data_IF_339245473077
#
_entry.id   IF_339245473077
#
_cell.length_a   1.000
_cell.length_b   1.000
_cell.length_c   1.000
_cell.angle_alpha   90.00
_cell.angle_beta   90.00
_cell.angle_gamma   90.00
#
_symmetry.space_group_name_H-M   'P 1'
#
loop_
_entity.id
_entity.type
_entity.pdbx_description
1 polymer ?
#
# COMPACT_ATOMS: atom_id res chain seq x y z
N UNK A 1 13.09 41.91 -22.70
CA UNK A 1 13.39 40.76 -22.46
C UNK A 1 14.14 40.56 -24.28
N UNK A 2 15.14 39.53 -24.62
CA UNK A 2 15.04 39.56 -25.67
C UNK A 2 14.52 38.03 -26.51
N UNK A 3 14.33 37.56 -27.59
CA UNK A 3 13.62 36.51 -28.15
C UNK A 3 14.07 35.17 -28.13
N UNK A 4 15.51 35.50 -27.80
CA UNK A 4 16.35 34.52 -27.64
C UNK A 4 16.65 33.93 -25.97
N UNK A 5 16.39 34.71 -25.52
CA UNK A 5 16.41 34.39 -23.80
C UNK A 5 15.24 33.73 -23.72
N UNK A 6 14.30 33.97 -24.39
CA UNK A 6 12.75 33.60 -24.30
C UNK A 6 12.79 32.11 -24.88
N UNK A 7 13.29 32.07 -25.93
CA UNK A 7 13.65 30.67 -26.94
C UNK A 7 14.55 29.64 -26.19
N UNK A 8 15.70 30.29 -25.27
CA UNK A 8 16.85 29.32 -24.92
C UNK A 8 15.55 28.50 -23.17
N UNK A 9 14.82 29.77 -22.53
CA UNK A 9 14.22 29.33 -21.37
C UNK A 9 12.77 28.21 -21.70
N UNK A 10 12.33 28.15 -22.77
CA UNK A 10 11.31 27.21 -23.47
C UNK A 10 11.97 25.87 -23.66
N UNK A 11 13.29 26.14 -24.28
CA UNK A 11 14.44 25.09 -24.49
C UNK A 11 14.43 24.07 -23.15
N UNK A 12 14.71 25.16 -22.30
CA UNK A 12 15.35 24.12 -20.82
C UNK A 12 14.07 23.59 -20.52
N UNK A 13 12.68 24.27 -20.36
CA UNK A 13 11.50 24.36 -19.43
C UNK A 13 11.43 22.93 -20.18
N UNK A 14 11.37 22.41 -21.08
CA UNK A 14 11.14 21.47 -22.11
C UNK A 14 11.96 20.36 -21.92
N UNK A 15 13.38 20.42 -21.67
CA UNK A 15 14.08 19.06 -21.35
C UNK A 15 14.21 19.08 -19.94
N UNK A 16 13.44 19.63 -18.93
CA UNK A 16 13.46 19.24 -17.57
C UNK A 16 11.81 18.26 -17.64
N UNK A 17 11.01 18.91 -18.17
CA UNK A 17 9.87 18.78 -18.66
C UNK A 17 9.57 16.53 -19.07
N UNK A 18 10.99 16.59 -20.08
CA UNK A 18 11.20 15.35 -20.63
C UNK A 18 12.50 14.51 -19.67
N UNK A 19 12.71 15.05 -18.74
CA UNK A 19 13.92 14.11 -18.14
C UNK A 19 12.70 14.19 -17.06
N UNK A 20 11.74 14.61 -16.35
CA UNK A 20 10.87 14.37 -15.73
C UNK A 20 9.70 13.30 -15.85
N UNK A 21 9.72 13.28 -16.95
CA UNK A 21 8.48 12.08 -17.73
C UNK A 21 9.27 11.14 -17.66
N UNK A 22 10.38 10.86 -18.43
CA UNK A 22 11.42 9.77 -18.72
C UNK A 22 11.64 9.07 -17.72
N UNK A 23 12.22 9.93 -16.27
CA UNK A 23 12.90 9.36 -14.61
C UNK A 23 11.41 8.81 -13.76
N UNK A 24 10.15 9.81 -14.02
CA UNK A 24 9.22 9.47 -13.34
C UNK A 24 8.27 8.87 -13.61
N UNK A 25 7.94 8.64 -15.39
CA UNK A 25 6.43 7.69 -15.49
C UNK A 25 6.77 6.13 -15.18
N UNK A 26 7.66 5.32 -15.70
CA UNK A 26 8.22 4.71 -15.86
C UNK A 26 8.05 3.84 -13.95
N UNK A 27 8.65 4.41 -13.03
CA UNK A 27 8.65 4.46 -11.88
C UNK A 27 6.77 4.41 -11.62
N UNK A 28 6.02 5.65 -11.97
CA UNK A 28 4.67 4.97 -11.47
C UNK A 28 3.69 4.22 -11.80
N UNK A 29 4.40 4.10 -13.27
CA UNK A 29 3.72 2.56 -13.90
C UNK A 29 3.89 0.87 -13.19
N UNK A 30 4.90 1.42 -12.74
CA UNK A 30 5.25 0.17 -12.21
C UNK A 30 5.02 -0.11 -11.09
N UNK A 31 4.45 0.93 -9.70
CA UNK A 31 3.83 1.08 -8.61
C UNK A 31 2.58 0.94 -8.87
N UNK A 32 1.68 1.61 -10.00
CA UNK A 32 0.18 1.00 -10.42
C UNK A 32 0.10 -0.46 -10.80
N UNK A 33 1.05 -0.94 -11.64
CA UNK A 33 1.03 -2.60 -11.67
C UNK A 33 1.32 -3.35 -10.35
N UNK A 34 2.15 -2.95 -9.38
CA UNK A 34 2.13 -3.42 -8.19
C UNK A 34 0.52 -3.48 -7.31
N UNK A 35 0.03 -2.33 -7.94
CA UNK A 35 -0.98 -2.19 -6.65
C UNK A 35 -2.13 -3.11 -7.12
N UNK A 36 -1.83 -2.99 -8.68
CA UNK A 36 -3.04 -3.20 -9.24
C UNK A 36 -2.92 -5.50 -8.87
N UNK A 37 -1.68 -6.06 -9.21
CA UNK A 37 -1.33 -7.01 -8.36
C UNK A 37 -1.88 -7.25 -6.79
N UNK A 38 -1.42 -6.68 -6.24
CA UNK A 38 -1.68 -6.89 -4.93
C UNK A 38 -3.56 -6.79 -4.43
N UNK A 39 -4.17 -5.86 -5.10
CA UNK A 39 -5.56 -5.62 -4.91
C UNK A 39 -6.43 -7.15 -5.35
N UNK A 40 -5.58 -7.21 -6.29
CA UNK A 40 -5.93 -8.68 -7.29
C UNK A 40 -5.69 -10.12 -6.34
N UNK A 41 -4.98 -9.89 -5.40
CA UNK A 41 -4.67 -11.11 -4.63
C UNK A 41 -5.32 -11.20 -3.19
N UNK A 42 -5.48 -10.26 -3.05
CA UNK A 42 -7.04 -9.83 -1.96
C UNK A 42 -8.20 -10.02 -2.21
N UNK A 43 -8.46 -9.63 -3.42
CA UNK A 43 -9.93 -9.91 -3.90
C UNK A 43 -10.05 -11.32 -4.22
N UNK A 44 -9.01 -12.02 -4.81
CA UNK A 44 -9.07 -13.49 -4.52
C UNK A 44 -8.91 -14.38 -3.09
N UNK A 45 -8.56 -13.71 -1.89
CA UNK A 45 -8.24 -14.80 -0.89
C UNK A 45 -10.24 -14.25 -0.65
N UNK A 46 -11.11 -12.99 -0.87
CA UNK A 46 -11.70 -12.44 -0.13
C UNK A 46 -13.21 -13.07 -1.22
N UNK A 47 -12.55 -13.86 -1.96
CA UNK A 47 -13.55 -14.64 -2.92
C UNK A 47 -13.71 -16.20 -2.36
N UNK A 48 -12.52 -16.61 -2.01
CA UNK A 48 -12.13 -17.82 -1.54
C UNK A 48 -13.15 -18.10 0.03
N UNK A 49 -12.81 -16.72 0.52
CA UNK A 49 -13.66 -16.65 1.73
C UNK A 49 -15.20 -16.46 1.39
N UNK A 50 -15.61 -16.24 0.31
CA UNK A 50 -17.32 -16.99 0.04
C UNK A 50 -17.41 -15.32 -0.54
N UNK A 51 -17.05 -14.01 -0.36
CA UNK A 51 -17.61 -12.66 -0.23
C UNK A 51 -18.30 -12.42 1.29
N UNK A 52 -18.19 -12.26 2.26
CA UNK A 52 -19.15 -12.47 3.73
C UNK A 52 -19.43 -10.99 3.82
N UNK A 53 -19.31 -9.96 2.89
CA UNK A 53 -19.65 -8.71 3.32
C UNK A 53 -20.58 -8.24 1.32
N UNK A 54 -20.64 -9.22 0.76
CA UNK A 54 -20.92 -8.89 -0.72
C UNK A 54 -19.62 -8.90 -1.84
N UNK A 55 -19.87 -9.12 -3.21
CA UNK A 55 -19.21 -9.62 -4.07
C UNK A 55 -19.08 -7.84 -4.29
N UNK A 56 -18.43 -6.87 -3.58
CA UNK A 56 -17.46 -5.63 -4.09
C UNK A 56 -16.51 -4.96 -3.25
N UNK A 57 -16.12 -4.15 -4.26
CA UNK A 57 -14.62 -3.55 -3.50
C UNK A 57 -15.36 -3.25 -1.94
N UNK A 58 -16.23 -2.35 -1.96
CA UNK A 58 -16.89 -2.26 -0.37
C UNK A 58 -16.59 -3.22 0.64
N UNK A 59 -17.50 -4.61 0.45
CA UNK A 59 -17.16 -5.71 0.99
C UNK A 59 -15.73 -6.23 1.60
N UNK A 60 -15.01 -6.29 0.37
CA UNK A 60 -13.21 -6.19 0.51
C UNK A 60 -12.76 -5.12 1.58
N UNK A 61 -12.85 -4.15 1.29
CA UNK A 61 -12.50 -3.46 2.49
C UNK A 61 -12.89 -3.49 3.60
N UNK A 62 -14.36 -3.86 3.97
CA UNK A 62 -15.01 -4.42 5.45
C UNK A 62 -14.22 -5.89 5.79
N UNK A 63 -13.69 -6.56 4.81
CA UNK A 63 -13.07 -7.76 5.10
C UNK A 63 -12.13 -7.80 5.51
N UNK A 64 -11.15 -7.13 5.12
CA UNK A 64 -9.80 -6.85 5.00
C UNK A 64 -9.92 -5.87 7.01
N UNK A 65 -11.02 -4.82 6.86
CA UNK A 65 -10.51 -4.17 8.50
C UNK A 65 -10.87 -5.24 9.64
N UNK A 66 -12.06 -6.25 9.38
CA UNK A 66 -12.10 -7.64 10.29
C UNK A 66 -10.88 -8.32 10.49
N UNK A 67 -9.99 -8.99 9.40
CA UNK A 67 -9.05 -9.41 9.65
C UNK A 67 -7.73 -8.36 10.31
N UNK A 68 -7.46 -7.58 10.31
CA UNK A 68 -6.98 -6.73 11.03
C UNK A 68 -7.15 -6.66 12.19
N UNK A 69 -8.34 -6.12 12.54
CA UNK A 69 -8.64 -6.42 13.71
C UNK A 69 -8.55 -7.71 14.16
N UNK A 70 -8.79 -8.47 14.14
CA UNK A 70 -8.42 -9.87 14.50
C UNK A 70 -7.10 -10.24 14.60
N UNK A 71 -6.30 -9.96 13.35
CA UNK A 71 -4.79 -9.93 13.71
C UNK A 71 -4.31 -8.96 15.21
N UNK A 72 -4.40 -7.98 15.49
CA UNK A 72 -4.42 -6.80 16.44
C UNK A 72 -4.47 -7.52 17.81
N UNK A 73 -6.12 -7.89 17.92
CA UNK A 73 -6.07 -9.20 19.07
C UNK A 73 -5.19 -10.35 19.52
N UNK A 74 -5.06 -10.84 18.39
CA UNK A 74 -4.29 -11.81 18.64
C UNK A 74 -2.71 -12.13 19.14
N UNK A 75 -2.40 -10.57 18.17
CA UNK A 75 -1.07 -10.27 18.62
C UNK A 75 -1.12 -9.46 20.17
N UNK A 76 -2.30 -9.01 20.54
CA UNK A 76 -2.55 -8.48 21.70
C UNK A 76 -2.11 -9.69 23.21
N UNK A 77 -3.26 -10.82 22.54
CA UNK A 77 -2.86 -11.76 23.60
C UNK A 77 -1.91 -12.91 23.45
N UNK A 78 -1.21 -12.92 22.55
CA UNK A 78 0.09 -13.02 22.59
C UNK A 78 0.94 -12.58 23.52
N UNK A 79 0.89 -11.37 23.42
CA UNK A 79 1.97 -10.66 24.06
C UNK A 79 1.50 -10.46 25.72
N UNK A 80 0.29 -10.50 26.16
CA UNK A 80 0.26 -10.87 27.17
C UNK A 80 0.38 -12.26 27.91
N UNK A 81 0.04 -13.10 26.96
CA UNK A 81 0.61 -14.64 27.20
C UNK A 81 2.25 -14.67 27.69
N UNK A 82 2.79 -13.76 26.88
CA UNK A 82 4.18 -13.50 26.96
C UNK A 82 4.91 -12.81 28.10
N UNK A 83 4.05 -11.95 28.42
CA UNK A 83 4.46 -11.16 29.45
C UNK A 83 4.05 -12.07 30.79
N UNK A 84 3.08 -12.33 30.89
CA UNK A 84 3.03 -13.46 32.22
C UNK A 84 3.85 -14.53 32.44
N UNK A 85 4.45 -15.66 31.23
CA UNK A 85 5.18 -16.47 31.11
C UNK A 85 6.32 -15.12 31.61
N UNK A 86 7.22 -14.40 31.50
CA UNK A 86 8.17 -13.71 32.32
C UNK A 86 8.31 -13.18 33.46
N UNK A 87 6.96 -12.56 33.39
CA UNK A 87 6.62 -12.41 35.15
C UNK A 87 6.70 -13.53 36.55
N UNK A 88 6.15 -15.04 35.73
CA UNK A 88 6.39 -16.00 36.75
C UNK A 88 7.89 -16.99 36.64
N UNK A 89 8.47 -16.47 34.88
CA UNK A 89 10.13 -16.83 35.55
C UNK A 89 10.69 -16.04 36.27
N UNK A 90 10.68 -14.38 36.46
CA UNK A 90 11.15 -13.84 37.87
C UNK A 90 10.58 -13.66 38.92
N UNK A 91 9.47 -14.29 39.17
CA UNK A 91 9.09 -14.58 40.20
C UNK A 91 9.48 -15.88 40.91
N UNK A 92 10.17 -16.99 40.27
CA UNK A 92 10.33 -18.56 41.02
C UNK A 92 11.73 -17.55 40.98
#
# INVERSE_FOLDING_TARGET
MNREGVRLTIENINKAIEGYIKTHKPVVLKLKKMFIEVHETFYDEYIKAGCPFGDSEKGLMSWLKLLKLRADLEYRENYKKEVQQMIKIVKK
#
